data_IF_244103348686
#
_entry.id   IF_244103348686
#
_cell.length_a   1.000
_cell.length_b   1.000
_cell.length_c   1.000
_cell.angle_alpha   90.00
_cell.angle_beta   90.00
_cell.angle_gamma   90.00
#
_symmetry.space_group_name_H-M   'P 1'
#
loop_
_entity.id
_entity.type
_entity.pdbx_description
1 polymer ?
#
# COMPACT_ATOMS: atom_id res chain seq x y z
N UNK A 1 -80.20 -3.13 4.12
CA UNK A 1 -79.35 -1.87 3.94
C UNK A 1 -77.74 -2.42 3.46
N UNK A 2 -77.69 -2.13 2.53
CA UNK A 2 -76.18 -2.34 1.75
C UNK A 2 -74.88 -1.14 1.66
N UNK A 3 -74.13 -1.40 2.37
CA UNK A 3 -72.94 -0.25 2.47
C UNK A 3 -71.81 -0.94 1.88
N UNK A 4 -70.93 0.09 1.35
CA UNK A 4 -69.86 0.70 1.21
C UNK A 4 -68.85 0.20 0.31
N UNK A 5 -68.92 1.70 -1.13
CA UNK A 5 -67.61 1.75 -1.28
C UNK A 5 -66.69 1.30 -1.47
N UNK A 6 -66.33 2.10 -3.06
CA UNK A 6 -65.17 1.93 -4.04
C UNK A 6 -64.00 2.90 -2.91
N UNK A 7 -62.74 2.52 -3.10
CA UNK A 7 -61.92 3.54 -3.20
C UNK A 7 -60.55 2.90 -3.48
N UNK A 8 -60.14 3.30 -4.72
CA UNK A 8 -58.87 3.10 -5.89
C UNK A 8 -57.74 3.97 -5.03
N UNK A 9 -56.84 3.48 -4.42
CA UNK A 9 -55.48 4.08 -4.30
C UNK A 9 -54.60 3.00 -5.05
N UNK A 10 -53.61 3.62 -6.28
CA UNK A 10 -52.83 3.40 -6.77
C UNK A 10 -51.63 3.79 -6.25
N UNK A 11 -50.91 2.91 -5.27
CA UNK A 11 -49.64 2.98 -4.70
C UNK A 11 -48.42 3.18 -6.10
N UNK A 12 -47.64 4.16 -5.44
CA UNK A 12 -46.40 4.71 -5.84
C UNK A 12 -45.43 3.07 -5.94
N UNK A 13 -45.41 2.80 -7.29
CA UNK A 13 -43.92 2.24 -7.37
C UNK A 13 -42.90 2.35 -7.67
N UNK A 14 -42.20 3.17 -6.64
CA UNK A 14 -40.72 3.47 -7.01
C UNK A 14 -40.06 2.12 -6.22
N UNK A 15 -39.50 1.34 -6.56
CA UNK A 15 -38.38 0.35 -6.87
C UNK A 15 -37.44 0.49 -7.69
N UNK A 16 -36.16 0.66 -7.15
CA UNK A 16 -35.49 0.48 -6.40
C UNK A 16 -34.44 -0.44 -7.04
N UNK A 17 -33.43 0.27 -7.85
CA UNK A 17 -32.07 -0.30 -8.32
C UNK A 17 -31.39 -0.57 -7.26
N UNK A 18 -30.91 -2.18 -6.42
CA UNK A 18 -29.92 -2.47 -5.95
C UNK A 18 -28.21 -2.76 -6.38
N UNK A 19 -27.56 -1.76 -6.63
CA UNK A 19 -25.56 -1.55 -6.82
C UNK A 19 -25.45 -1.88 -5.80
N UNK A 20 -25.60 -2.78 -5.14
CA UNK A 20 -24.47 -3.71 -4.30
C UNK A 20 -23.19 -4.19 -4.98
N UNK A 21 -23.69 -5.02 -5.95
CA UNK A 21 -22.78 -5.88 -6.31
C UNK A 21 -21.21 -5.64 -7.57
N UNK A 22 -21.35 -4.22 -7.49
CA UNK A 22 -20.09 -3.54 -8.14
C UNK A 22 -18.98 -2.98 -7.50
N UNK A 23 -18.94 -2.59 -6.22
CA UNK A 23 -17.95 -2.52 -5.11
C UNK A 23 -17.00 -3.53 -4.98
N UNK A 24 -17.80 -4.72 -4.69
CA UNK A 24 -17.03 -5.61 -4.16
C UNK A 24 -16.43 -6.41 -5.98
N UNK A 25 -16.86 -6.09 -6.57
CA UNK A 25 -16.09 -6.80 -7.66
C UNK A 25 -15.10 -6.28 -8.34
N UNK A 26 -15.15 -4.63 -8.16
CA UNK A 26 -14.13 -3.69 -8.54
C UNK A 26 -12.87 -4.02 -7.12
N UNK A 27 -13.30 -4.25 -5.84
CA UNK A 27 -12.58 -4.74 -4.83
C UNK A 27 -11.20 -5.78 -4.68
N UNK A 28 -12.24 -6.85 -5.83
CA UNK A 28 -11.27 -7.89 -5.87
C UNK A 28 -10.18 -7.56 -7.10
N UNK A 29 -10.35 -6.48 -8.41
CA UNK A 29 -10.31 -6.14 -9.40
C UNK A 29 -8.83 -5.90 -8.56
N UNK A 30 -8.56 -4.84 -7.87
CA UNK A 30 -7.75 -4.15 -7.48
C UNK A 30 -6.89 -5.35 -6.30
N UNK A 31 -7.31 -5.94 -5.76
CA UNK A 31 -6.84 -6.61 -5.05
C UNK A 31 -5.40 -7.75 -5.64
N UNK A 32 -6.60 -8.62 -6.97
CA UNK A 32 -5.60 -8.91 -7.92
C UNK A 32 -4.30 -8.36 -8.44
N UNK A 33 -4.27 -7.01 -8.73
CA UNK A 33 -3.49 -6.50 -9.28
C UNK A 33 -2.01 -5.96 -8.47
N UNK A 34 -2.56 -5.48 -7.06
CA UNK A 34 -1.77 -5.30 -6.27
C UNK A 34 -1.26 -6.60 -5.62
N UNK A 35 -2.20 -7.94 -5.72
CA UNK A 35 -1.32 -9.23 -5.71
C UNK A 35 -0.46 -9.72 -7.12
N UNK A 36 -0.42 -9.38 -8.01
CA UNK A 36 0.63 -9.92 -9.08
C UNK A 36 1.85 -8.65 -9.29
N UNK A 37 1.19 -7.66 -9.06
CA UNK A 37 2.25 -6.52 -8.54
C UNK A 37 3.31 -6.86 -7.33
N UNK A 38 2.92 -7.55 -6.50
CA UNK A 38 3.34 -8.11 -5.46
C UNK A 38 4.56 -9.29 -5.88
N UNK A 39 4.28 -10.41 -6.90
CA UNK A 39 5.38 -10.32 -7.32
C UNK A 39 6.52 -10.50 -7.70
N UNK A 40 6.96 -9.21 -8.10
CA UNK A 40 8.33 -9.07 -8.33
C UNK A 40 9.20 -9.19 -6.93
N UNK A 41 8.23 -8.70 -5.86
CA UNK A 41 9.53 -8.36 -4.25
C UNK A 41 9.40 -10.19 -4.03
N UNK A 42 10.70 -10.74 -4.03
CA UNK A 42 11.33 -11.50 -2.82
C UNK A 42 10.86 -11.45 -1.47
N UNK A 43 10.39 -12.51 -1.16
CA UNK A 43 9.87 -12.45 0.68
C UNK A 43 11.46 -12.88 1.06
N UNK A 44 11.97 -11.99 1.31
CA UNK A 44 13.11 -11.91 2.02
C UNK A 44 13.06 -11.46 3.63
N UNK A 45 12.95 -12.51 4.44
CA UNK A 45 12.67 -12.72 6.12
C UNK A 45 12.55 -14.17 6.39
N UNK A 46 13.55 -14.45 7.41
CA UNK A 46 14.36 -14.15 8.07
C UNK A 46 15.54 -13.64 7.73
N UNK A 47 15.96 -12.83 7.75
CA UNK A 47 17.13 -12.54 7.59
C UNK A 47 18.35 -13.10 8.67
N UNK A 48 18.33 -14.68 8.92
CA UNK A 48 19.33 -14.66 9.75
C UNK A 48 20.82 -14.48 9.50
N UNK A 49 20.86 -13.63 8.75
CA UNK A 49 22.54 -13.03 7.99
C UNK A 49 22.12 -11.87 7.35
N UNK A 50 22.80 -10.35 8.06
CA UNK A 50 23.22 -9.13 7.39
C UNK A 50 23.09 -9.23 5.88
N UNK A 51 22.10 -9.21 5.13
CA UNK A 51 22.40 -8.50 3.90
C UNK A 51 22.58 -7.03 3.43
N UNK A 52 23.18 -6.46 3.62
CA UNK A 52 23.37 -5.20 2.59
C UNK A 52 23.69 -5.20 1.18
N UNK A 53 23.08 -4.22 0.86
CA UNK A 53 23.55 -4.32 -0.83
C UNK A 53 24.91 -4.25 -1.04
N UNK A 54 25.46 -5.14 -1.28
CA UNK A 54 27.06 -4.88 -1.52
C UNK A 54 27.25 -4.17 -2.70
N UNK A 55 28.16 -2.81 -2.64
CA UNK A 55 28.16 -1.65 -3.60
C UNK A 55 29.26 -2.25 -4.69
N UNK A 56 29.99 -3.37 -4.35
CA UNK A 56 31.02 -4.18 -5.22
C UNK A 56 30.46 -5.06 -5.90
N UNK A 57 29.15 -5.35 -5.94
CA UNK A 57 28.10 -6.25 -7.00
C UNK A 57 28.68 -6.44 -8.71
N UNK A 58 29.09 -7.20 -9.08
CA UNK A 58 29.66 -7.14 -10.77
C UNK A 58 31.45 -6.89 -10.55
N UNK A 59 31.63 -7.30 -9.49
CA UNK A 59 33.80 -6.80 -8.92
C UNK A 59 34.37 -8.31 -8.34
N UNK A 60 33.11 -9.53 -8.40
CA UNK A 60 33.50 -10.30 -7.67
C UNK A 60 34.60 -11.50 -8.04
N UNK A 61 35.57 -11.19 -9.33
CA UNK A 61 36.62 -11.56 -9.34
C UNK A 61 37.85 -10.73 -9.10
N UNK A 62 37.52 -9.86 -9.05
CA UNK A 62 38.80 -8.41 -8.37
C UNK A 62 38.94 -8.58 -6.84
N UNK A 63 40.22 -7.88 -6.55
CA UNK A 63 40.81 -7.91 -5.30
C UNK A 63 39.41 -6.57 -4.49
N UNK A 64 39.08 -6.41 -3.62
CA UNK A 64 38.41 -5.37 -2.93
C UNK A 64 39.14 -3.85 -3.04
N UNK A 65 40.49 -4.13 -3.48
CA UNK A 65 41.13 -2.58 -3.71
C UNK A 65 41.04 -2.27 -5.06
N UNK A 66 41.31 -2.92 -6.07
CA UNK A 66 40.79 -2.83 -7.52
C UNK A 66 39.69 -2.82 -7.63
N UNK A 67 38.73 -3.36 -7.31
CA UNK A 67 37.50 -3.37 -7.43
C UNK A 67 36.68 -1.86 -6.85
N UNK A 68 37.92 -0.98 -5.85
CA UNK A 68 37.03 0.33 -5.64
C UNK A 68 38.13 1.09 -6.53
N UNK A 69 39.27 1.07 -6.60
CA UNK A 69 39.86 1.88 -7.23
C UNK A 69 39.59 1.95 -8.84
N UNK A 70 38.26 0.82 -9.33
CA UNK A 70 37.52 0.81 -10.67
C UNK A 70 36.34 1.48 -10.60
N UNK A 71 36.04 2.22 -9.49
CA UNK A 71 34.86 2.46 -9.03
C UNK A 71 33.89 2.05 -8.72
N UNK A 72 33.88 1.02 -7.64
CA UNK A 72 32.33 -0.06 -7.09
C UNK A 72 31.89 0.45 -6.35
N UNK A 73 32.38 1.72 -5.78
CA UNK A 73 31.38 2.52 -5.25
C UNK A 73 30.56 3.04 -5.85
N UNK A 74 30.74 3.26 -7.13
CA UNK A 74 29.76 3.97 -7.65
C UNK A 74 28.33 2.88 -7.41
N UNK A 75 27.67 3.36 -6.64
CA UNK A 75 26.55 3.27 -6.14
C UNK A 75 25.96 4.21 -7.89
N UNK A 76 25.36 2.90 -8.69
CA UNK A 76 24.50 3.56 -9.90
C UNK A 76 23.94 4.61 -9.64
N UNK A 77 24.36 5.53 -10.57
CA UNK A 77 23.72 6.49 -10.49
C UNK A 77 22.34 6.34 -11.02
N UNK A 78 21.38 5.66 -9.91
CA UNK A 78 20.22 5.03 -10.47
C UNK A 78 19.50 6.73 -10.48
N UNK A 79 18.63 7.40 -11.07
CA UNK A 79 18.46 8.56 -11.44
C UNK A 79 17.27 8.92 -10.25
N UNK A 80 17.99 9.73 -9.36
CA UNK A 80 17.57 10.54 -7.94
C UNK A 80 15.87 10.28 -8.16
N UNK A 81 15.06 9.96 -8.01
CA UNK A 81 13.83 9.76 -7.99
C UNK A 81 13.33 10.30 -6.59
N UNK A 82 13.96 11.86 -6.28
CA UNK A 82 13.21 12.44 -5.18
C UNK A 82 11.98 12.13 -4.47
N UNK A 83 11.24 12.08 -6.01
CA UNK A 83 9.28 12.57 -5.52
C UNK A 83 9.31 10.85 -4.31
N UNK A 84 9.80 10.11 -4.92
CA UNK A 84 9.80 8.47 -4.66
C UNK A 84 10.59 8.14 -3.40
N UNK A 85 11.73 8.71 -3.70
CA UNK A 85 12.50 8.88 -2.05
C UNK A 85 12.04 9.38 -0.83
N UNK A 86 11.33 10.59 -1.25
CA UNK A 86 10.44 11.20 -0.24
C UNK A 86 9.25 9.79 0.30
N UNK A 87 8.81 9.73 -0.52
CA UNK A 87 7.35 8.49 -0.39
C UNK A 87 7.97 7.32 0.23
N UNK A 88 9.29 7.06 0.13
CA UNK A 88 9.88 5.78 0.91
C UNK A 88 10.66 6.18 2.15
N UNK A 89 10.40 7.13 2.63
CA UNK A 89 10.99 7.88 3.96
C UNK A 89 9.51 7.90 4.96
N UNK A 90 8.55 8.30 4.62
CA UNK A 90 6.91 8.40 4.87
C UNK A 90 6.87 6.49 5.09
N UNK A 91 6.94 5.90 4.09
CA UNK A 91 6.31 4.50 4.26
C UNK A 91 7.33 3.75 5.60
N UNK A 92 8.78 4.57 5.75
CA UNK A 92 9.76 3.49 6.23
C UNK A 92 9.20 4.41 7.96
N UNK A 93 8.98 5.39 8.30
CA UNK A 93 7.83 6.14 9.10
C UNK A 93 6.83 4.96 9.73
N UNK A 94 6.03 4.54 8.99
CA UNK A 94 4.50 4.49 9.13
C UNK A 94 4.96 2.89 9.34
N UNK A 95 5.34 2.00 8.18
CA UNK A 95 5.50 0.68 8.42
C UNK A 95 6.48 0.15 9.63
N UNK A 96 7.27 1.17 10.28
CA UNK A 96 8.40 0.93 11.80
C UNK A 96 7.21 1.15 12.73
N UNK A 97 5.79 2.17 12.45
CA UNK A 97 5.55 2.19 13.73
C UNK A 97 4.44 1.41 14.07
N UNK A 98 3.94 0.79 12.76
CA UNK A 98 2.98 -0.17 12.77
C UNK A 98 3.33 -1.50 13.15
N UNK A 99 4.59 -1.86 12.60
CA UNK A 99 5.33 -3.20 12.66
C UNK A 99 5.91 -3.56 13.78
N UNK A 100 6.73 -2.72 14.41
CA UNK A 100 7.26 -2.72 15.56
C UNK A 100 6.55 -3.42 16.75
N UNK A 101 5.39 -3.58 16.43
CA UNK A 101 4.41 -4.62 17.87
C UNK A 101 4.95 -4.32 19.03
N UNK A 102 4.85 -3.10 19.47
CA UNK A 102 5.05 -2.57 20.77
C UNK A 102 6.40 -2.55 21.42
N UNK A 103 6.98 -3.01 20.79
CA UNK A 103 8.66 -2.47 21.21
C UNK A 103 9.49 -0.93 21.38
N UNK A 104 8.79 -0.25 21.15
CA UNK A 104 8.82 1.38 20.74
C UNK A 104 8.35 1.76 21.88
N UNK A 105 8.92 2.85 22.07
CA UNK A 105 8.08 3.80 23.50
C UNK A 105 6.76 4.22 23.49
N UNK A 106 6.28 4.69 22.48
CA UNK A 106 4.96 4.51 21.93
C UNK A 106 4.19 3.98 21.14
N UNK A 107 3.58 3.17 21.58
CA UNK A 107 2.62 2.44 20.83
C UNK A 107 1.48 3.35 19.19
N UNK A 108 1.77 2.73 18.33
CA UNK A 108 1.09 3.49 17.29
C UNK A 108 -0.59 2.96 17.48
N UNK A 109 -1.58 4.27 17.63
CA UNK A 109 -2.76 4.18 18.19
C UNK A 109 -3.72 3.34 16.63
N UNK A 110 -4.71 3.16 17.39
CA UNK A 110 -5.71 2.30 16.32
C UNK A 110 -5.32 1.40 15.75
N UNK A 111 -3.77 0.64 16.13
CA UNK A 111 -2.92 -0.51 15.19
C UNK A 111 -4.35 -2.06 14.95
N UNK A 112 -4.71 -1.89 16.35
CA UNK A 112 -5.77 -3.48 16.11
C UNK A 112 -6.47 -2.87 14.90
N UNK A 113 -6.73 -1.76 14.41
CA UNK A 113 -7.56 -1.83 13.08
C UNK A 113 -6.96 -2.05 11.56
N UNK A 114 -5.59 -2.66 11.66
CA UNK A 114 -5.08 -2.83 10.67
C UNK A 114 -4.60 -1.54 10.30
N UNK A 115 -3.16 -1.73 9.00
CA UNK A 115 -2.33 -0.64 8.88
C UNK A 115 -2.96 0.74 8.40
N UNK A 116 -3.89 0.51 7.41
CA UNK A 116 -4.37 1.36 6.49
C UNK A 116 -5.21 2.13 7.18
N UNK A 117 -5.97 1.66 8.03
CA UNK A 117 -6.92 2.25 8.82
C UNK A 117 -6.77 2.96 10.19
N UNK A 118 -5.42 2.72 10.84
CA UNK A 118 -4.42 3.23 11.46
C UNK A 118 -3.65 4.27 10.76
N UNK A 119 -3.42 4.41 10.13
CA UNK A 119 -2.89 4.91 9.09
C UNK A 119 -3.58 6.36 8.72
N UNK A 120 -4.88 6.24 8.59
CA UNK A 120 -5.89 7.08 8.27
C UNK A 120 -6.42 7.79 8.95
N UNK A 121 -6.44 7.14 10.13
CA UNK A 121 -7.03 8.38 11.71
C UNK A 121 -5.95 8.78 11.97
N UNK A 122 -4.55 8.65 11.39
CA UNK A 122 -3.30 9.37 11.96
C UNK A 122 -2.45 10.51 10.97
N UNK A 123 -3.07 10.23 9.80
CA UNK A 123 -2.22 10.58 8.84
C UNK A 123 -2.52 12.15 8.74
N UNK A 124 -3.66 12.64 8.73
CA UNK A 124 -4.19 14.50 9.28
C UNK A 124 -3.30 15.43 10.34
N UNK A 125 -2.68 14.30 11.14
CA UNK A 125 -1.86 14.88 12.02
C UNK A 125 -0.57 15.60 11.42
N UNK A 126 -0.25 14.55 10.25
CA UNK A 126 1.46 14.61 10.08
C UNK A 126 2.15 15.69 9.04
N UNK A 127 2.21 16.60 9.43
CA UNK A 127 2.82 17.72 9.16
C UNK A 127 4.03 17.45 7.71
N UNK A 128 4.22 16.58 8.02
CA UNK A 128 5.03 16.37 7.26
C UNK A 128 4.58 15.67 5.53
N UNK A 129 3.29 14.66 5.86
CA UNK A 129 2.19 14.68 4.63
C UNK A 129 1.73 15.97 4.05
N UNK A 130 1.49 16.35 4.78
CA UNK A 130 0.27 17.42 4.36
C UNK A 130 1.05 18.79 4.04
N UNK A 131 2.41 19.12 4.62
CA UNK A 131 3.05 20.32 4.83
C UNK A 131 2.19 21.68 4.86
N UNK A 132 1.00 21.44 6.30
CA UNK A 132 0.25 22.32 6.34
C UNK A 132 -0.52 22.83 5.09
N UNK A 133 -0.82 22.36 4.24
CA UNK A 133 -1.45 22.86 2.61
C UNK A 133 -2.64 22.74 3.07
N UNK A 134 -3.86 23.19 3.02
CA UNK A 134 -5.40 22.45 3.01
C UNK A 134 -5.83 21.92 1.65
N UNK A 135 -5.90 22.00 1.04
CA UNK A 135 -5.47 20.78 0.12
C UNK A 135 -5.55 19.29 0.23
N UNK A 136 -4.20 19.02 0.91
CA UNK A 136 -3.45 17.88 1.33
C UNK A 136 -4.47 17.61 2.43
N UNK A 137 -4.31 18.16 3.41
CA UNK A 137 -5.36 17.74 4.53
C UNK A 137 -6.68 17.44 4.39
N UNK A 138 -7.42 17.96 3.09
CA UNK A 138 -8.70 17.55 2.90
C UNK A 138 -8.70 16.30 2.31
N UNK A 139 -7.43 16.21 1.47
CA UNK A 139 -7.32 14.83 0.51
C UNK A 139 -7.27 13.66 1.43
N UNK A 140 -6.17 13.77 2.56
CA UNK A 140 -6.15 12.58 3.89
C UNK A 140 -7.95 13.22 4.32
N UNK A 141 -8.63 13.69 4.76
CA UNK A 141 -9.72 13.23 5.52
C UNK A 141 -10.63 12.48 4.77
N UNK A 142 -10.49 12.89 3.21
CA UNK A 142 -11.86 12.60 2.20
C UNK A 142 -11.19 11.04 1.39
N UNK A 143 -10.00 10.60 1.99
CA UNK A 143 -9.49 8.91 1.46
C UNK A 143 -10.78 8.18 2.08
N UNK A 144 -10.79 6.81 1.78
CA UNK A 144 -12.12 6.08 2.16
C UNK A 144 -11.63 4.99 2.56
N UNK A 145 -12.34 4.81 3.52
CA UNK A 145 -12.07 3.50 4.53
C UNK A 145 -11.49 2.15 3.90
N UNK A 146 -12.30 1.99 3.04
CA UNK A 146 -11.30 0.52 2.06
C UNK A 146 -9.96 0.98 1.66
N UNK A 147 -8.83 0.19 2.09
CA UNK A 147 -7.83 0.63 1.17
C UNK A 147 -7.13 -0.06 -0.54
N UNK A 148 -8.31 -0.29 -1.46
CA UNK A 148 -8.86 -0.99 -1.57
C UNK A 148 -9.30 0.25 -3.13
N UNK A 149 -10.33 1.14 -2.46
CA UNK A 149 -10.82 2.51 -3.18
C UNK A 149 -9.86 3.31 -2.76
N UNK A 150 -8.98 3.52 -1.59
CA UNK A 150 -8.09 4.64 -1.52
C UNK A 150 -6.52 4.42 -2.51
N UNK A 151 -6.63 3.10 -2.95
CA UNK A 151 -5.61 3.15 -4.03
C UNK A 151 -6.45 3.24 -5.06
N UNK A 152 -7.25 3.09 -5.42
CA UNK A 152 -8.11 3.16 -6.99
C UNK A 152 -8.27 4.68 -7.03
N UNK A 153 -8.54 5.91 -5.91
CA UNK A 153 -8.41 7.42 -5.84
C UNK A 153 -7.06 7.50 -5.96
N UNK A 154 -6.48 7.41 -5.37
CA UNK A 154 -4.25 7.47 -5.70
C UNK A 154 -4.32 7.37 -7.36
N UNK A 155 -4.92 5.91 -8.05
CA UNK A 155 -4.40 5.95 -9.37
C UNK A 155 -4.40 7.08 -10.34
N UNK A 156 -5.77 7.17 -10.02
CA UNK A 156 -7.17 7.77 -10.47
C UNK A 156 -6.12 9.49 -11.03
N UNK A 157 -6.15 9.87 -9.01
CA UNK A 157 -5.43 11.34 -9.08
C UNK A 157 -3.83 11.28 -9.59
N UNK A 158 -3.46 10.13 -9.80
CA UNK A 158 -1.62 10.06 -9.99
C UNK A 158 -1.86 10.16 -11.92
N UNK A 159 -3.13 10.07 -12.36
CA UNK A 159 -3.51 9.82 -13.97
C UNK A 159 -2.60 8.35 -14.51
N UNK A 160 -3.05 7.56 -13.39
CA UNK A 160 -2.08 6.28 -14.21
C UNK A 160 -3.18 5.68 -15.51
N UNK A 161 -2.16 5.39 -16.52
CA UNK A 161 -3.43 5.18 -17.73
C UNK A 161 -4.04 3.93 -17.28
N UNK A 162 -5.06 3.37 -18.05
CA UNK A 162 -5.61 2.31 -18.11
C UNK A 162 -4.97 1.01 -18.84
N UNK A 163 -5.06 -0.05 -18.11
CA UNK A 163 -4.46 -0.96 -18.16
C UNK A 163 -2.69 -0.92 -17.70
N UNK A 164 -1.88 0.01 -17.39
CA UNK A 164 -0.78 -0.05 -17.02
C UNK A 164 -0.75 0.25 -15.54
N UNK A 165 -1.73 -0.11 -14.84
CA UNK A 165 -1.76 -0.62 -12.86
C UNK A 165 -1.02 -0.76 -12.66
N UNK A 166 -0.67 -2.25 -12.84
CA UNK A 166 0.05 -3.29 -11.92
C UNK A 166 1.33 -2.95 -12.60
N UNK A 167 1.81 -2.33 -13.80
CA UNK A 167 2.82 -2.34 -13.96
C UNK A 167 3.51 -1.02 -12.94
N UNK A 168 2.94 0.04 -12.88
CA UNK A 168 2.91 1.64 -12.11
C UNK A 168 3.05 0.81 -10.34
N UNK A 169 2.55 0.46 -10.03
CA UNK A 169 1.90 -0.94 -8.70
C UNK A 169 3.59 -1.84 -8.80
N UNK A 170 3.83 -2.58 -9.50
CA UNK A 170 5.50 -3.09 -9.49
C UNK A 170 6.45 -2.63 -9.70
N UNK A 171 6.51 -1.50 -10.42
CA UNK A 171 7.92 -0.16 -10.45
C UNK A 171 7.78 0.29 -8.45
N UNK A 172 6.22 0.58 -8.43
CA UNK A 172 6.55 1.46 -7.01
C UNK A 172 7.06 0.59 -6.11
N UNK A 173 6.74 -0.83 -6.27
CA UNK A 173 7.10 -2.08 -5.12
C UNK A 173 8.61 -2.28 -4.81
N UNK A 174 9.12 -2.35 -6.50
CA UNK A 174 10.57 -1.93 -6.64
C UNK A 174 11.42 -1.16 -5.75
N UNK A 175 10.91 -0.07 -5.36
CA UNK A 175 11.72 1.22 -5.11
C UNK A 175 11.61 1.03 -3.48
N UNK A 176 10.87 -0.08 -3.19
CA UNK A 176 10.47 -0.03 -1.47
C UNK A 176 11.80 -1.17 -0.95
N UNK A 177 12.63 -0.57 -0.38
CA UNK A 177 13.79 -1.74 -0.36
C UNK A 177 13.66 -2.30 1.43
N UNK A 178 13.33 -3.49 1.58
CA UNK A 178 13.25 -4.35 2.57
C UNK A 178 11.69 -4.64 3.12
N UNK A 179 11.09 -3.18 3.39
CA UNK A 179 9.75 -3.31 4.27
C UNK A 179 8.80 -4.17 2.98
N UNK A 180 8.65 -3.66 2.09
CA UNK A 180 7.95 -4.75 0.93
C UNK A 180 7.96 -6.38 0.90
N UNK A 181 9.41 -6.09 0.91
CA UNK A 181 9.89 -7.85 1.59
C UNK A 181 9.48 -8.48 2.74
N UNK A 182 9.34 -7.44 3.61
CA UNK A 182 9.04 -8.14 5.00
C UNK A 182 7.76 -8.20 4.84
N UNK A 183 6.80 -7.29 4.33
CA UNK A 183 5.60 -7.44 4.35
C UNK A 183 4.78 -8.96 3.80
N UNK A 184 5.45 -8.80 2.80
CA UNK A 184 4.81 -10.40 1.67
C UNK A 184 5.81 -11.28 2.48
N UNK A 185 6.72 -11.44 3.35
CA UNK A 185 7.42 -12.73 4.00
C UNK A 185 6.04 -12.69 5.38
N UNK A 186 5.36 -11.84 5.66
CA UNK A 186 4.63 -12.05 7.05
C UNK A 186 3.31 -12.47 6.83
N UNK A 187 3.04 -12.11 5.46
CA UNK A 187 1.51 -12.74 4.99
C UNK A 187 1.79 -14.05 4.71
N UNK A 188 2.80 -14.55 3.65
CA UNK A 188 3.30 -15.80 3.84
C UNK A 188 3.44 -16.72 4.69
N UNK A 189 4.03 -16.18 5.73
CA UNK A 189 4.47 -16.94 6.72
C UNK A 189 3.25 -17.57 7.71
N UNK A 190 2.38 -16.00 7.58
CA UNK A 190 0.62 -16.43 8.34
C UNK A 190 -0.04 -17.47 7.60
N UNK A 191 0.15 -17.61 6.46
CA UNK A 191 -0.62 -18.37 5.37
C UNK A 191 -0.24 -19.77 5.88
N UNK A 192 1.42 -19.92 6.33
CA UNK A 192 1.37 -21.48 5.98
C UNK A 192 1.31 -21.52 7.77
N UNK A 193 1.01 -20.93 8.43
CA UNK A 193 0.89 -21.55 9.60
C UNK A 193 -1.13 -22.00 9.54
N UNK A 194 -1.96 -21.16 8.93
CA UNK A 194 -3.13 -21.76 8.82
C UNK A 194 -3.37 -22.70 8.14
N UNK A 195 -2.29 -23.58 6.95
CA UNK A 195 -2.39 -24.34 6.27
C UNK A 195 -1.85 -25.93 7.27
N UNK A 196 -1.39 -25.34 8.08
CA UNK A 196 -0.75 -26.35 8.83
C UNK A 196 -1.57 -26.79 10.56
N UNK A 197 -3.15 -26.25 10.47
CA UNK A 197 -4.18 -26.57 11.49
C UNK A 197 -5.04 -27.22 10.43
#
# INVERSE_FOLDING_TARGET
>A
MTNAKMLTKHDAIGTGVKKTGGAKSRDIEIQALVHNAAKCIAPVWPLETFIACNPLQGFETQTFEEAIAQGGFRRRIVERNRKLEAVNLQMIKWCGGFLDAGQGSIDMPHRENGFYLGFLKLAYFDKQLHRNKKEAKEFLQQLPESAEEAIKTCLLRLHVPEGQEEAFLSQTLRHLPGWAGFVKWKMDWQNSKKQKK
#
